data_IF_298774732518
#
_entry.id   IF_298774732518
#
_cell.length_a   1.000
_cell.length_b   1.000
_cell.length_c   1.000
_cell.angle_alpha   90.00
_cell.angle_beta   90.00
_cell.angle_gamma   90.00
#
_symmetry.space_group_name_H-M   'P 1'
#
loop_
_entity.id
_entity.type
_entity.pdbx_description
1 polymer ?
#
# COMPACT_ATOMS: atom_id res chain seq x y z
N UNK A 1 -16.59 -5.93 34.41
CA UNK A 1 -16.09 -5.57 33.28
C UNK A 1 -17.03 -4.65 32.08
N UNK A 2 -18.63 -4.82 32.33
CA UNK A 2 -19.14 -3.37 31.67
C UNK A 2 -19.25 -2.29 32.18
N UNK A 3 -18.66 -1.71 33.19
CA UNK A 3 -18.48 -0.43 34.14
C UNK A 3 -17.02 -0.10 33.77
N UNK A 4 -15.96 -1.02 33.28
CA UNK A 4 -14.57 -0.40 32.97
C UNK A 4 -14.58 -0.11 31.36
N UNK A 5 -15.81 -1.15 30.54
CA UNK A 5 -15.75 -0.96 29.08
C UNK A 5 -16.14 0.75 29.01
N UNK A 6 -17.62 0.71 29.39
CA UNK A 6 -18.50 2.31 29.61
C UNK A 6 -17.18 3.00 30.07
N UNK A 7 -17.11 3.58 30.93
CA UNK A 7 -15.58 4.09 31.32
C UNK A 7 -14.48 4.36 31.15
N UNK A 8 -13.93 3.51 30.95
CA UNK A 8 -12.61 3.67 30.37
C UNK A 8 -12.38 3.48 28.83
N UNK A 9 -13.11 1.85 27.95
CA UNK A 9 -13.13 1.85 26.75
C UNK A 9 -13.89 3.07 25.86
N UNK A 10 -14.95 3.38 25.66
CA UNK A 10 -15.58 4.31 24.64
C UNK A 10 -15.32 5.93 25.05
N UNK A 11 -14.45 6.28 26.13
CA UNK A 11 -13.62 7.54 26.03
C UNK A 11 -12.27 7.29 25.31
N UNK A 12 -12.08 6.40 25.50
CA UNK A 12 -10.73 6.38 24.51
C UNK A 12 -10.76 6.35 23.01
N UNK A 13 -12.23 5.15 22.91
CA UNK A 13 -12.25 5.21 21.08
C UNK A 13 -12.91 6.07 20.79
N UNK A 14 -13.73 7.20 21.39
CA UNK A 14 -14.18 8.14 21.06
C UNK A 14 -13.17 8.92 20.47
N UNK A 15 -12.37 9.42 21.70
CA UNK A 15 -11.38 10.72 21.36
C UNK A 15 -10.45 10.11 20.59
N UNK A 16 -9.70 9.03 20.20
CA UNK A 16 -8.55 8.45 19.06
C UNK A 16 -9.71 8.42 17.91
N UNK A 17 -10.66 7.98 17.66
CA UNK A 17 -11.35 8.04 16.67
C UNK A 17 -12.00 10.01 15.88
N UNK A 18 -11.94 10.95 16.80
CA UNK A 18 -12.22 12.18 16.63
C UNK A 18 -10.82 13.19 16.39
N UNK A 19 -9.56 12.33 16.33
CA UNK A 19 -8.47 12.52 16.44
C UNK A 19 -7.37 11.72 15.04
N UNK A 20 -7.13 10.56 15.32
CA UNK A 20 -6.58 9.55 14.48
C UNK A 20 -7.66 9.16 13.52
N UNK A 21 -8.83 9.09 13.70
CA UNK A 21 -9.95 8.79 12.86
C UNK A 21 -10.32 10.13 11.69
N UNK A 22 -9.66 11.09 11.65
CA UNK A 22 -9.86 12.06 10.69
C UNK A 22 -8.62 11.89 9.82
N UNK A 23 -7.26 11.11 10.27
CA UNK A 23 -6.46 10.12 9.39
C UNK A 23 -6.68 9.56 8.55
N UNK A 24 -7.26 9.01 9.01
CA UNK A 24 -8.13 7.55 8.89
C UNK A 24 -9.07 7.65 7.40
N UNK A 25 -9.83 8.49 7.99
CA UNK A 25 -10.88 8.83 7.00
C UNK A 25 -9.75 9.76 5.20
N UNK A 26 -9.01 10.62 5.68
CA UNK A 26 -8.11 11.17 4.85
C UNK A 26 -7.60 9.73 4.24
N UNK A 27 -6.96 9.21 4.61
CA UNK A 27 -6.11 7.59 4.01
C UNK A 27 -7.47 6.89 3.41
N UNK A 28 -8.58 6.82 4.07
CA UNK A 28 -9.81 5.91 3.29
C UNK A 28 -10.54 6.80 1.72
N UNK A 29 -10.28 8.06 1.77
CA UNK A 29 -10.52 8.58 0.89
C UNK A 29 -9.63 8.56 -0.46
N UNK A 30 -8.65 9.10 -0.02
CA UNK A 30 -7.19 8.88 -0.91
C UNK A 30 -6.75 7.10 -1.47
N UNK A 31 -7.64 6.16 -0.13
CA UNK A 31 -7.32 4.54 -0.88
C UNK A 31 -8.42 4.34 -1.59
N UNK A 32 -9.46 5.00 -1.88
CA UNK A 32 -10.54 4.62 -2.63
C UNK A 32 -10.34 4.90 -3.86
N UNK A 33 -9.65 6.20 -4.19
CA UNK A 33 -9.20 6.71 -5.37
C UNK A 33 -8.12 5.45 -5.95
N UNK A 34 -7.16 4.99 -5.10
CA UNK A 34 -5.80 4.20 -5.48
C UNK A 34 -6.48 2.95 -5.85
N UNK A 35 -7.43 2.32 -5.11
CA UNK A 35 -7.96 0.62 -5.32
C UNK A 35 -8.36 0.49 -6.67
N UNK A 36 -8.96 1.09 -7.38
CA UNK A 36 -9.08 0.74 -9.21
C UNK A 36 -7.78 1.58 -9.79
N UNK A 37 -6.23 1.39 -9.13
CA UNK A 37 -4.97 2.12 -10.02
C UNK A 37 -4.59 1.29 -11.28
N UNK A 38 -4.65 -0.47 -10.32
CA UNK A 38 -4.05 -1.01 -11.27
C UNK A 38 -4.68 -1.07 -12.84
N UNK A 39 -6.44 -1.26 -12.59
CA UNK A 39 -7.14 -0.90 -13.97
C UNK A 39 -6.81 0.47 -14.65
N UNK A 40 -6.85 1.83 -13.95
CA UNK A 40 -6.82 2.50 -14.41
C UNK A 40 -5.36 3.20 -15.26
N UNK A 41 -4.29 3.32 -14.23
CA UNK A 41 -3.52 3.90 -14.31
C UNK A 41 -2.44 3.27 -16.21
N UNK A 42 -3.23 2.16 -16.53
CA UNK A 42 -2.57 1.47 -18.01
C UNK A 42 -3.68 2.42 -18.96
N UNK A 43 -4.87 2.32 -18.52
CA UNK A 43 -5.51 3.21 -19.26
C UNK A 43 -5.46 4.80 -19.30
N UNK A 44 -5.27 5.39 -18.55
CA UNK A 44 -4.32 6.80 -18.33
C UNK A 44 -2.96 6.87 -19.02
N UNK A 45 -2.08 6.09 -18.68
CA UNK A 45 -0.88 6.17 -19.18
C UNK A 45 -0.90 5.52 -20.36
N UNK A 46 -1.83 4.79 -21.23
CA UNK A 46 -1.46 4.13 -22.21
C UNK A 46 -0.78 4.86 -23.53
N UNK A 47 -0.76 5.79 -23.72
CA UNK A 47 -0.05 6.80 -24.54
C UNK A 47 1.57 6.20 -24.43
N UNK A 48 2.18 5.86 -23.16
CA UNK A 48 3.53 5.98 -23.12
C UNK A 48 3.99 4.60 -22.07
N UNK A 49 2.77 3.79 -21.82
CA UNK A 49 3.22 2.58 -21.34
C UNK A 49 3.11 1.52 -22.69
N UNK A 50 2.32 1.93 -23.98
CA UNK A 50 2.10 0.81 -24.98
C UNK A 50 2.92 1.60 -26.34
N UNK A 51 3.53 0.39 -27.13
CA UNK A 51 4.16 0.77 -27.98
C UNK A 51 4.04 -0.37 -29.19
N UNK A 52 4.32 -0.05 -30.19
CA UNK A 52 4.11 -0.78 -31.65
C UNK A 52 5.23 -1.98 -30.60
N UNK A 53 4.76 -3.61 -31.38
CA UNK A 53 5.13 -4.49 -31.30
C UNK A 53 6.42 -4.42 -31.61
N UNK A 54 7.64 -4.94 -30.63
CA UNK A 54 9.18 -4.80 -31.09
C UNK A 54 9.69 -6.23 -30.77
N UNK A 55 10.28 -6.96 -31.79
CA UNK A 55 10.44 -8.30 -32.13
C UNK A 55 11.60 -8.40 -31.62
N UNK A 56 12.51 -7.09 -31.49
CA UNK A 56 14.16 -7.12 -31.77
C UNK A 56 14.39 -5.95 -30.87
N UNK A 57 14.45 -5.92 -29.72
CA UNK A 57 14.60 -5.10 -28.92
C UNK A 57 16.11 -4.47 -28.64
N UNK A 58 16.45 -3.06 -28.55
CA UNK A 58 17.64 -2.17 -28.68
C UNK A 58 18.35 -3.50 -27.15
N UNK A 59 19.87 -3.55 -27.28
CA UNK A 59 20.40 -3.61 -25.67
C UNK A 59 19.83 -2.48 -24.77
N UNK A 60 20.81 -3.46 -23.44
CA UNK A 60 19.46 -2.65 -22.35
C UNK A 60 20.67 -1.28 -22.06
N UNK A 61 21.92 -1.41 -22.58
CA UNK A 61 23.37 -0.46 -22.57
C UNK A 61 22.77 1.13 -23.05
N UNK A 62 22.30 0.64 -24.48
CA UNK A 62 21.70 1.59 -25.71
C UNK A 62 20.67 2.11 -25.07
N UNK A 63 19.70 1.51 -24.57
CA UNK A 63 18.35 2.38 -23.97
C UNK A 63 18.77 3.15 -22.67
N UNK A 64 19.33 2.54 -21.85
CA UNK A 64 20.49 3.35 -20.64
C UNK A 64 20.78 4.97 -21.08
N UNK A 65 21.41 4.37 -22.20
CA UNK A 65 22.55 5.50 -22.71
C UNK A 65 21.23 6.69 -23.16
N UNK A 66 20.46 6.42 -23.61
CA UNK A 66 19.35 7.23 -24.23
C UNK A 66 18.83 7.63 -22.80
N UNK A 67 18.32 6.80 -22.08
CA UNK A 67 17.93 7.79 -20.82
C UNK A 67 18.37 8.62 -20.22
N UNK A 68 19.73 8.29 -20.08
CA UNK A 68 20.69 9.27 -19.86
C UNK A 68 21.09 10.51 -20.37
N UNK A 69 20.81 10.41 -21.27
CA UNK A 69 20.99 11.60 -23.01
C UNK A 69 19.78 12.59 -22.70
N UNK A 70 18.25 11.79 -22.18
CA UNK A 70 17.37 12.93 -22.21
C UNK A 70 17.05 13.43 -20.53
N UNK A 71 17.80 12.52 -19.64
CA UNK A 71 17.82 13.03 -18.24
C UNK A 71 19.30 13.46 -17.92
N UNK A 72 20.30 14.14 -18.21
CA UNK A 72 21.13 14.11 -17.87
C UNK A 72 21.63 14.30 -16.72
N UNK A 73 21.00 15.49 -15.71
CA UNK A 73 20.89 15.82 -14.21
C UNK A 73 20.55 14.80 -13.44
N UNK A 74 19.93 13.51 -14.07
CA UNK A 74 19.17 12.44 -13.35
C UNK A 74 19.93 11.13 -13.30
N UNK A 75 20.11 11.11 -11.65
CA UNK A 75 20.59 9.32 -10.88
C UNK A 75 19.62 8.63 -11.65
N UNK A 76 20.34 7.83 -13.14
CA UNK A 76 19.73 6.34 -12.99
C UNK A 76 18.84 5.47 -11.68
N UNK A 77 18.09 5.01 -11.50
CA UNK A 77 18.56 4.05 -9.87
C UNK A 77 17.87 2.82 -10.42
N UNK A 78 16.53 2.31 -11.71
CA UNK A 78 16.52 1.18 -11.84
C UNK A 78 15.92 0.85 -13.72
N UNK A 79 16.21 0.22 -14.25
CA UNK A 79 15.16 -0.04 -15.18
C UNK A 79 14.27 -1.47 -15.23
N UNK A 80 13.16 -1.23 -15.73
CA UNK A 80 11.81 -1.62 -15.45
C UNK A 80 11.54 -2.17 -17.22
N UNK A 81 11.65 -3.66 -17.11
CA UNK A 81 12.01 -4.44 -18.29
C UNK A 81 10.36 -5.15 -18.97
N UNK A 82 9.70 -5.03 -19.50
CA UNK A 82 8.09 -5.66 -19.23
C UNK A 82 8.41 -6.93 -20.18
N UNK A 83 7.35 -7.91 -19.89
CA UNK A 83 7.61 -9.25 -20.77
C UNK A 83 6.70 -9.38 -21.79
N UNK A 84 6.19 -8.41 -22.06
CA UNK A 84 5.35 -8.02 -23.12
C UNK A 84 6.44 -7.04 -24.72
N UNK A 85 6.09 -7.76 -25.67
CA UNK A 85 6.76 -6.88 -26.88
C UNK A 85 5.60 -5.43 -27.39
N UNK A 86 4.59 -5.34 -26.54
CA UNK A 86 3.80 -4.04 -26.93
C UNK A 86 4.01 -2.78 -25.68
N UNK A 87 5.02 -3.32 -24.68
CA UNK A 87 4.69 -2.51 -23.88
C UNK A 87 6.56 -2.02 -23.84
N UNK A 88 6.36 -0.60 -23.06
CA UNK A 88 7.44 0.05 -23.16
C UNK A 88 8.77 -0.25 -21.82
N UNK A 89 10.19 -0.17 -22.05
CA UNK A 89 10.42 -0.27 -21.69
C UNK A 89 10.86 1.24 -20.34
N UNK A 90 11.46 1.02 -19.30
CA UNK A 90 11.32 2.78 -18.47
C UNK A 90 12.23 2.38 -17.65
N UNK A 91 12.98 4.13 -17.29
CA UNK A 91 14.05 3.95 -16.76
C UNK A 91 13.64 4.78 -15.60
N UNK A 92 13.67 4.61 -14.18
CA UNK A 92 13.58 5.86 -13.07
C UNK A 92 14.82 6.05 -12.34
N UNK A 93 14.66 7.32 -12.41
CA UNK A 93 15.63 8.08 -11.80
C UNK A 93 15.70 8.46 -10.45
N UNK A 94 16.31 8.85 -9.32
CA UNK A 94 16.63 9.24 -8.03
C UNK A 94 15.67 10.11 -7.17
N UNK A 95 15.15 10.96 -8.35
CA UNK A 95 13.78 12.09 -8.01
C UNK A 95 12.66 11.69 -8.29
N UNK A 96 12.35 10.49 -8.81
CA UNK A 96 11.22 9.86 -9.22
C UNK A 96 10.62 9.89 -10.73
N UNK A 97 11.29 10.64 -11.23
CA UNK A 97 10.89 10.25 -13.17
C UNK A 97 11.33 9.47 -13.71
N UNK A 98 10.55 9.40 -14.07
CA UNK A 98 10.48 7.66 -14.96
C UNK A 98 9.91 7.95 -16.64
N UNK A 99 11.46 7.67 -17.24
CA UNK A 99 11.41 7.54 -18.64
C UNK A 99 10.88 6.54 -19.27
N UNK A 100 9.73 7.14 -19.95
CA UNK A 100 9.40 5.47 -21.09
C UNK A 100 9.98 5.26 -22.31
N UNK A 101 10.50 4.06 -22.96
CA UNK A 101 11.30 4.38 -23.86
C UNK A 101 10.83 2.87 -24.68
N UNK A 102 10.50 3.50 -26.63
CA UNK A 102 10.59 2.61 -27.16
C UNK A 102 11.69 1.40 -27.02
N UNK A 103 11.16 0.39 -26.93
CA UNK A 103 12.54 -0.71 -26.22
C UNK A 103 12.82 -1.16 -28.04
N UNK A 104 12.24 -1.10 -29.45
CA UNK A 104 12.96 -1.36 -30.58
C UNK A 104 13.50 0.44 -31.27
N UNK A 105 13.36 1.56 -31.12
CA UNK A 105 13.43 2.71 -31.45
C UNK A 105 14.21 3.58 -30.52
N UNK A 106 14.45 2.80 -29.42
CA UNK A 106 14.77 4.07 -28.10
C UNK A 106 14.48 4.96 -28.38
N UNK A 107 13.61 5.88 -28.79
CA UNK A 107 12.61 6.80 -28.59
C UNK A 107 11.95 6.96 -27.10
N UNK A 108 12.30 8.27 -26.48
CA UNK A 108 11.66 8.37 -25.29
C UNK A 108 10.34 8.59 -26.14
N UNK A 109 8.91 8.07 -25.54
CA UNK A 109 7.64 7.81 -25.83
C UNK A 109 7.19 8.75 -24.78
N UNK A 110 7.26 8.65 -23.62
CA UNK A 110 6.95 9.72 -22.46
C UNK A 110 7.76 9.75 -20.98
N UNK A 111 7.70 10.93 -20.56
CA UNK A 111 7.83 11.07 -18.81
C UNK A 111 6.69 10.80 -18.00
N UNK A 112 6.78 10.29 -16.84
CA UNK A 112 6.08 10.44 -15.02
C UNK A 112 6.83 10.39 -14.30
N UNK A 113 6.71 11.77 -13.75
CA UNK A 113 6.98 11.64 -12.36
C UNK A 113 5.75 11.09 -11.16
N UNK A 114 6.59 10.20 -10.54
CA UNK A 114 5.90 9.54 -9.30
C UNK A 114 5.44 10.44 -8.66
N UNK A 115 5.54 11.40 -8.25
CA UNK A 115 4.46 12.66 -7.88
C UNK A 115 3.57 13.24 -8.26
N UNK A 116 3.48 13.63 -9.85
CA UNK A 116 2.80 14.54 -10.38
C UNK A 116 1.61 13.94 -11.17
N UNK A 117 1.69 12.27 -11.59
CA UNK A 117 0.45 11.97 -12.03
C UNK A 117 -0.74 11.67 -11.10
N UNK A 118 -1.80 11.40 -11.39
CA UNK A 118 -2.98 11.09 -10.57
C UNK A 118 -2.95 10.23 -9.40
N UNK A 119 -2.41 8.95 -9.73
CA UNK A 119 -2.48 7.82 -8.91
C UNK A 119 -0.88 8.25 -8.47
N UNK A 120 -0.05 8.40 -8.33
CA UNK A 120 0.97 9.45 -7.70
C UNK A 120 0.86 10.08 -6.45
N UNK A 121 0.18 11.20 -7.02
CA UNK A 121 -0.63 12.10 -6.30
C UNK A 121 -1.46 11.66 -4.88
N UNK A 122 -2.51 10.55 -5.31
CA UNK A 122 -3.05 10.04 -4.32
C UNK A 122 -2.30 9.10 -3.32
N UNK A 123 -1.22 8.37 -3.83
CA UNK A 123 0.28 7.21 -3.20
C UNK A 123 0.59 8.16 -2.07
N UNK A 124 1.41 9.43 -2.80
CA UNK A 124 1.70 10.69 -1.95
C UNK A 124 1.08 10.91 -0.61
N UNK A 125 -0.25 11.48 -1.09
CA UNK A 125 -1.37 11.53 0.21
C UNK A 125 -1.60 10.73 1.26
N UNK A 126 -1.91 9.32 0.43
CA UNK A 126 -2.31 7.95 1.26
C UNK A 126 -1.24 7.62 2.02
N UNK A 127 0.19 7.42 1.60
CA UNK A 127 0.84 7.06 2.92
C UNK A 127 1.53 8.38 3.06
N UNK A 128 1.01 9.53 3.00
CA UNK A 128 1.36 10.63 4.40
C UNK A 128 2.95 11.28 3.87
N UNK A 129 3.71 10.91 2.50
CA UNK A 129 5.19 11.05 2.15
C UNK A 129 4.97 12.42 2.72
N UNK A 130 4.20 13.69 2.53
CA UNK A 130 4.29 14.86 2.66
C UNK A 130 5.12 15.36 4.82
N UNK A 131 5.16 13.98 5.05
CA UNK A 131 6.17 13.99 5.89
C UNK A 131 7.50 13.74 6.57
N UNK A 132 7.67 13.58 5.09
CA UNK A 132 9.29 13.27 4.76
C UNK A 132 10.29 13.15 5.91
N UNK A 133 10.39 11.36 5.81
CA UNK A 133 11.45 10.66 6.44
C UNK A 133 10.57 10.04 8.21
N UNK A 134 9.37 10.80 8.53
CA UNK A 134 8.65 10.28 9.52
C UNK A 134 7.17 9.46 8.57
N UNK A 135 6.86 9.59 7.02
CA UNK A 135 5.97 8.80 6.78
C UNK A 135 5.78 7.52 7.04
N UNK A 136 6.24 6.75 6.75
CA UNK A 136 6.01 5.50 7.09
C UNK A 136 5.70 5.21 8.44
N UNK A 137 6.53 5.81 9.71
CA UNK A 137 6.03 5.51 11.02
C UNK A 137 5.34 6.47 11.31
N UNK A 138 4.57 7.59 10.82
CA UNK A 138 3.16 8.03 11.40
C UNK A 138 2.62 7.12 10.79
N UNK A 139 2.22 6.94 8.99
CA UNK A 139 1.35 6.24 8.85
C UNK A 139 1.15 4.92 9.24
N UNK A 140 2.25 3.95 9.83
CA UNK A 140 2.36 2.41 10.15
C UNK A 140 1.65 2.46 11.68
N UNK A 141 2.00 4.31 12.54
CA UNK A 141 1.65 4.23 13.70
C UNK A 141 -0.28 4.57 14.12
N UNK A 142 -0.66 5.07 13.12
CA UNK A 142 -2.19 5.64 12.61
C UNK A 142 -3.28 4.30 12.04
N UNK A 143 -2.34 3.33 11.28
CA UNK A 143 -3.20 2.17 10.91
C UNK A 143 -2.88 1.09 12.53
N UNK A 144 -2.14 1.16 13.23
CA UNK A 144 -1.91 0.73 14.58
C UNK A 144 -2.84 0.61 15.21
N UNK A 145 -3.07 1.87 15.88
CA UNK A 145 -3.97 2.69 17.01
C UNK A 145 -5.14 2.46 16.61
N UNK A 146 -5.58 2.81 14.70
CA UNK A 146 -7.00 2.53 14.42
C UNK A 146 -7.54 1.13 14.34
N UNK A 147 -6.22 0.17 13.90
CA UNK A 147 -6.76 -1.24 14.41
C UNK A 147 -7.09 -1.66 15.96
N UNK A 148 -6.18 -1.33 17.11
CA UNK A 148 -6.29 -1.47 18.24
C UNK A 148 -7.67 -1.17 18.91
N UNK A 149 -7.30 0.34 19.14
CA UNK A 149 -8.23 1.07 20.00
C UNK A 149 -9.38 1.54 18.81
N UNK A 150 -9.44 1.68 17.91
CA UNK A 150 -10.71 1.65 17.00
C UNK A 150 -11.55 1.14 16.83
N UNK A 151 -11.44 -0.08 15.93
CA UNK A 151 -11.53 -1.16 15.65
C UNK A 151 -11.90 -2.24 16.70
N UNK A 152 -11.31 -3.27 17.58
CA UNK A 152 -10.97 -3.88 18.71
C UNK A 152 -11.94 -3.15 19.70
N UNK A 153 -11.55 -1.80 19.93
CA UNK A 153 -12.59 -0.59 20.55
C UNK A 153 -13.51 -1.13 20.44
N UNK A 154 -14.14 -0.49 19.79
CA UNK A 154 -15.16 -0.37 19.06
C UNK A 154 -16.12 -2.07 19.19
N UNK A 155 -15.49 -3.13 18.82
CA UNK A 155 -16.16 -4.25 19.13
C UNK A 155 -16.32 -4.99 20.28
N UNK A 156 -15.34 -4.06 21.04
CA UNK A 156 -15.42 -4.41 22.17
C UNK A 156 -17.00 -3.53 23.59
N UNK A 157 -17.01 -2.66 22.98
CA UNK A 157 -17.88 -1.60 22.98
C UNK A 157 -19.65 -2.52 22.12
N UNK A 158 -19.09 -2.81 21.29
CA UNK A 158 -20.25 -3.42 20.50
C UNK A 158 -21.08 -4.81 21.07
N UNK A 159 -19.84 -5.30 21.45
CA UNK A 159 -20.58 -6.96 22.33
C UNK A 159 -21.67 -6.66 22.85
N UNK A 160 -22.69 -7.76 22.26
CA UNK A 160 -23.67 -7.92 22.53
C UNK A 160 -24.17 -8.38 24.00
N UNK A 161 -24.66 -8.43 24.37
CA UNK A 161 -25.32 -9.53 25.86
C UNK A 161 -26.40 -10.72 25.67
N UNK A 162 -27.26 -10.54 24.45
CA UNK A 162 -28.14 -11.22 24.41
C UNK A 162 -28.43 -11.52 22.70
N UNK A 163 -29.13 -12.49 22.16
CA UNK A 163 -29.64 -12.84 20.96
C UNK A 163 -30.50 -11.90 20.23
N UNK A 164 -31.39 -11.03 21.01
CA UNK A 164 -32.12 -9.84 20.60
C UNK A 164 -31.34 -8.90 20.60
N UNK A 165 -30.05 -8.66 21.41
CA UNK A 165 -29.05 -7.80 21.78
C UNK A 165 -28.69 -7.66 19.98
N UNK A 166 -28.02 -8.87 20.09
CA UNK A 166 -27.00 -8.99 18.66
C UNK A 166 -27.50 -8.79 17.44
N UNK A 167 -29.48 -9.54 16.95
CA UNK A 167 -30.20 -9.00 15.99
C UNK A 167 -30.65 -7.16 15.90
N UNK A 168 -30.47 -7.01 17.27
CA UNK A 168 -30.86 -4.88 16.81
C UNK A 168 -29.51 -4.37 16.77
N UNK A 169 -28.06 -5.08 17.27
CA UNK A 169 -27.03 -4.54 16.56
C UNK A 169 -26.33 -4.79 15.64
N UNK A 170 -27.04 -5.44 14.27
CA UNK A 170 -26.66 -5.62 13.01
C UNK A 170 -27.20 -5.19 12.04
N UNK A 171 -28.76 -5.73 12.68
CA UNK A 171 -30.00 -4.88 11.26
C UNK A 171 -29.71 -3.14 11.19
N UNK A 172 -29.89 -2.75 10.46
CA UNK A 172 -29.90 -1.49 9.82
C UNK A 172 -31.49 -1.20 9.92
N UNK A 173 -31.67 -0.30 10.64
CA UNK A 173 -33.29 0.68 10.68
C UNK A 173 -33.27 1.80 10.70
N UNK A 174 -34.35 2.51 9.69
CA UNK A 174 -34.09 4.33 9.60
C UNK A 174 -34.95 4.66 10.90
N UNK A 175 -35.43 3.98 12.11
CA UNK A 175 -36.01 4.15 13.29
C UNK A 175 -35.15 3.82 13.86
N UNK A 176 -35.03 4.60 15.38
CA UNK A 176 -35.58 6.07 15.21
C UNK A 176 -35.23 7.27 14.36
N UNK A 177 -35.19 8.29 14.41
CA UNK A 177 -34.76 9.68 14.08
C UNK A 177 -33.49 10.00 15.23
N UNK A 178 -32.67 11.02 14.09
CA UNK A 178 -31.90 11.33 15.10
C UNK A 178 -30.40 10.75 15.23
N UNK A 179 -29.77 11.24 16.44
CA UNK A 179 -28.57 10.54 17.13
C UNK A 179 -29.05 9.42 17.37
N UNK A 180 -30.52 8.63 17.73
CA UNK A 180 -30.04 7.28 17.62
C UNK A 180 -30.27 6.70 16.58
N UNK A 181 -30.73 6.95 15.53
CA UNK A 181 -29.97 6.26 14.26
C UNK A 181 -29.26 6.12 13.58
N UNK A 182 -27.82 7.64 14.12
CA UNK A 182 -26.72 7.37 13.77
C UNK A 182 -26.03 6.44 14.23
N UNK A 183 -26.28 6.78 15.83
CA UNK A 183 -25.77 5.12 16.07
C UNK A 183 -25.98 3.80 15.93
N UNK A 184 -26.93 3.68 15.62
CA UNK A 184 -27.63 2.26 15.07
C UNK A 184 -26.72 1.77 13.46
N UNK A 185 -27.35 2.82 12.52
CA UNK A 185 -26.34 2.57 11.53
C UNK A 185 -24.61 2.22 11.46
N UNK A 186 -23.97 3.16 12.50
CA UNK A 186 -22.50 2.84 13.76
C UNK A 186 -22.41 1.88 13.64
N UNK A 187 -23.66 0.97 14.40
CA UNK A 187 -22.80 -0.26 15.54
C UNK A 187 -23.10 -1.15 13.83
N UNK A 188 -24.44 -1.31 13.21
CA UNK A 188 -24.20 -2.14 12.20
C UNK A 188 -23.45 -1.97 11.23
N UNK A 189 -23.11 -1.09 10.63
CA UNK A 189 -21.82 -0.57 9.61
C UNK A 189 -20.85 -1.68 10.34
N UNK A 190 -20.24 -0.94 11.22
CA UNK A 190 -18.98 -1.18 12.05
C UNK A 190 -18.78 -3.09 12.54
N UNK A 191 -20.07 -3.84 12.42
CA UNK A 191 -20.21 -5.07 12.67
C UNK A 191 -20.09 -5.62 11.30
N UNK A 192 -20.14 -5.36 10.38
CA UNK A 192 -20.10 -6.01 8.85
C UNK A 192 -18.78 -5.70 8.70
N UNK A 193 -18.33 -4.54 8.44
CA UNK A 193 -17.19 -4.30 8.24
C UNK A 193 -15.84 -4.61 8.99
N UNK A 194 -16.15 -4.87 10.40
CA UNK A 194 -14.79 -4.79 10.97
C UNK A 194 -13.63 -5.91 10.67
N UNK A 195 -13.96 -7.26 10.58
CA UNK A 195 -12.84 -7.86 10.05
C UNK A 195 -12.03 -7.25 8.81
N UNK A 196 -13.01 -6.27 7.48
CA UNK A 196 -11.77 -6.18 6.17
C UNK A 196 -11.70 -5.10 6.91
N UNK A 197 -11.75 -4.01 7.62
CA UNK A 197 -11.29 -3.38 8.09
C UNK A 197 -10.20 -3.38 8.92
N UNK A 198 -10.42 -4.53 9.96
CA UNK A 198 -9.35 -4.69 11.03
C UNK A 198 -8.32 -5.73 10.10
N UNK A 199 -8.18 -6.04 8.91
CA UNK A 199 -7.41 -6.69 7.63
C UNK A 199 -6.62 -5.84 7.41
N UNK A 200 -7.73 -4.83 7.01
CA UNK A 200 -6.82 -3.91 6.10
C UNK A 200 -5.73 -2.93 6.87
N UNK A 201 -6.22 -2.97 8.39
CA UNK A 201 -5.50 -2.15 8.80
C UNK A 201 -3.79 -2.94 9.83
N UNK A 202 -4.61 -4.13 10.01
CA UNK A 202 -3.08 -5.00 9.72
C UNK A 202 -1.94 -4.98 8.79
N UNK A 203 -2.83 -5.19 8.05
CA UNK A 203 -1.57 -5.09 6.59
C UNK A 203 -1.11 -3.56 6.61
N UNK A 204 -1.43 -2.56 6.30
CA UNK A 204 -1.20 -1.32 6.43
C UNK A 204 0.31 -1.38 6.94
N UNK A 205 0.79 -1.84 8.27
CA UNK A 205 1.99 -1.23 8.54
C UNK A 205 3.53 -2.66 7.86
N UNK A 206 2.70 -3.26 7.76
CA UNK A 206 3.96 -4.06 7.24
C UNK A 206 5.35 -4.05 6.65
N UNK A 207 5.10 -2.66 5.79
CA UNK A 207 6.15 -1.60 4.67
C UNK A 207 6.72 -0.88 6.04
N UNK A 208 6.20 -0.55 7.25
CA UNK A 208 6.52 0.51 8.20
C UNK A 208 7.14 0.30 9.49
N UNK A 209 7.53 -1.10 9.66
CA UNK A 209 8.28 -1.23 10.91
C UNK A 209 8.82 -2.92 10.45
N UNK A 210 10.64 -2.66 10.30
CA UNK A 210 11.04 -4.39 10.41
C UNK A 210 10.86 -5.17 12.02
N UNK A 211 9.91 -4.31 13.18
CA UNK A 211 9.75 -4.98 13.85
C UNK A 211 8.06 -5.72 13.97
N UNK A 212 7.33 -5.29 12.89
CA UNK A 212 6.45 -5.97 12.85
C UNK A 212 6.21 -6.97 11.47
N UNK A 213 7.64 -7.22 10.75
CA UNK A 213 7.71 -8.27 9.95
C UNK A 213 8.67 -9.03 10.64
N UNK A 214 9.55 -9.20 11.80
CA UNK A 214 10.06 -10.10 12.53
C UNK A 214 9.03 -10.79 13.61
N UNK A 215 7.73 -9.80 13.54
CA UNK A 215 6.85 -10.11 14.27
C UNK A 215 6.03 -11.78 13.85
N UNK A 216 5.85 -10.93 12.13
CA UNK A 216 4.72 -12.14 11.49
C UNK A 216 5.85 -13.33 11.49
N UNK A 217 7.29 -13.43 11.05
CA UNK A 217 8.09 -14.27 11.01
C UNK A 217 8.07 -15.32 12.21
N UNK A 218 8.31 -14.89 13.35
CA UNK A 218 8.08 -15.56 14.72
C UNK A 218 6.95 -15.92 14.74
N UNK A 219 5.85 -15.31 14.34
CA UNK A 219 3.81 -16.48 14.72
C UNK A 219 3.66 -17.61 13.46
N UNK A 220 4.69 -17.15 12.44
CA UNK A 220 4.52 -18.16 10.94
C UNK A 220 5.51 -19.14 10.96
N UNK A 221 6.54 -19.71 12.31
CA UNK A 221 7.72 -19.65 12.38
C UNK A 221 8.49 -20.31 11.04
N UNK A 222 8.92 -19.00 10.60
CA UNK A 222 9.34 -18.76 9.15
C UNK A 222 10.65 -17.86 9.46
N UNK A 223 11.50 -18.44 8.83
CA UNK A 223 12.73 -17.38 8.71
C UNK A 223 12.59 -16.69 7.49
N UNK A 224 12.92 -15.03 8.32
CA UNK A 224 12.84 -14.15 7.09
C UNK A 224 13.69 -14.48 6.12
N UNK A 225 13.34 -14.18 4.89
CA UNK A 225 14.50 -13.80 3.75
C UNK A 225 15.42 -12.91 4.68
N UNK A 226 16.87 -13.47 3.98
CA UNK A 226 18.07 -12.83 4.72
C UNK A 226 18.46 -11.86 3.81
N UNK A 227 19.27 -11.60 4.72
CA UNK A 227 20.11 -9.97 3.64
C UNK A 227 20.64 -10.15 3.11
N UNK A 228 20.73 -9.11 2.06
CA UNK A 228 21.04 -8.83 0.06
C UNK A 228 22.05 -9.91 0.71
N UNK A 229 23.02 -9.88 -0.34
CA UNK A 229 24.30 -10.89 -0.23
C UNK A 229 25.75 -9.70 -0.46
N UNK A 230 26.55 -9.57 0.58
CA UNK A 230 27.22 -9.22 0.75
C UNK A 230 28.28 -8.58 -0.54
N UNK A 231 29.11 -7.54 -0.46
CA UNK A 231 29.52 -6.67 -1.74
C UNK A 231 30.60 -7.79 -2.26
N UNK A 232 30.79 -8.23 -3.54
CA UNK A 232 31.33 -8.86 -4.27
C UNK A 232 32.73 -8.02 -4.44
N UNK A 233 33.99 -9.01 -4.13
CA UNK A 233 35.09 -8.25 -4.60
C UNK A 233 35.31 -7.92 -5.78
N UNK A 234 35.73 -6.97 -6.27
CA UNK A 234 36.07 -6.10 -7.05
C UNK A 234 36.94 -7.49 -8.13
N UNK A 235 36.54 -7.83 -9.25
CA UNK A 235 37.35 -8.68 -10.02
C UNK A 235 38.20 -7.59 -10.58
N UNK A 236 39.90 -8.04 -10.91
CA UNK A 236 40.25 -7.04 -11.87
C UNK A 236 39.35 -7.48 -13.29
N UNK A 237 39.00 -6.52 -14.03
CA UNK A 237 38.20 -6.72 -14.97
C UNK A 237 37.06 -5.83 -15.26
N UNK A 238 36.74 -4.76 -16.46
CA UNK A 238 35.62 -4.24 -16.63
C UNK A 238 34.10 -5.20 -16.03
N UNK A 239 33.06 -4.21 -16.12
CA UNK A 239 31.89 -4.68 -15.38
C UNK A 239 31.11 -5.47 -16.72
N UNK A 240 30.52 -6.53 -16.56
CA UNK A 240 29.58 -6.92 -17.89
C UNK A 240 28.86 -5.47 -18.10
N UNK A 241 27.83 -5.65 -19.22
CA UNK A 241 27.18 -4.64 -19.95
C UNK A 241 25.88 -5.57 -19.08
N UNK A 242 24.78 -4.71 -19.21
CA UNK A 242 23.50 -4.85 -18.63
C UNK A 242 23.04 -5.71 -19.29
N UNK A 243 22.79 -5.71 -20.69
CA UNK A 243 22.63 -6.57 -21.49
C UNK A 243 23.23 -7.78 -21.25
N UNK A 244 24.43 -8.02 -20.99
CA UNK A 244 24.77 -9.32 -20.40
C UNK A 244 23.98 -9.94 -19.41
N UNK A 245 24.43 -8.71 -18.43
CA UNK A 245 23.36 -8.76 -17.11
C UNK A 245 21.55 -9.87 -17.60
N UNK A 246 21.22 -8.92 -18.11
CA UNK A 246 20.07 -9.28 -18.52
C UNK A 246 19.74 -11.19 -18.81
N UNK A 247 20.56 -10.93 -19.98
CA UNK A 247 20.50 -12.58 -20.54
C UNK A 247 21.21 -13.54 -19.31
N UNK A 248 22.10 -13.53 -18.50
CA UNK A 248 22.35 -14.40 -17.29
C UNK A 248 20.91 -14.50 -16.79
N UNK A 249 19.99 -13.26 -16.56
CA UNK A 249 18.81 -13.37 -15.42
C UNK A 249 17.68 -14.13 -16.39
N UNK A 250 17.69 -13.97 -17.73
CA UNK A 250 16.85 -15.07 -18.63
C UNK A 250 17.28 -16.16 -18.38
N UNK A 251 18.77 -16.87 -18.37
CA UNK A 251 18.79 -18.53 -17.79
C UNK A 251 18.22 -18.86 -16.51
N UNK A 252 17.90 -17.98 -15.87
CA UNK A 252 17.17 -18.13 -14.70
C UNK A 252 16.00 -18.24 -14.32
N UNK A 253 15.42 -16.72 -14.61
CA UNK A 253 13.78 -16.86 -15.24
C UNK A 253 13.19 -16.86 -16.46
N UNK A 254 13.33 -17.48 -17.57
CA UNK A 254 12.77 -17.18 -18.77
C UNK A 254 11.59 -16.38 -19.03
N UNK A 255 11.36 -15.43 -20.07
CA UNK A 255 9.95 -15.14 -19.92
C UNK A 255 9.88 -14.15 -18.89
N UNK A 256 10.00 -13.44 -18.01
CA UNK A 256 9.17 -13.15 -16.75
C UNK A 256 8.38 -12.37 -17.21
N UNK A 257 6.73 -11.99 -16.41
CA UNK A 257 5.90 -11.07 -16.69
C UNK A 257 6.79 -9.51 -16.42
N UNK A 258 7.55 -9.09 -15.63
CA UNK A 258 8.38 -7.78 -15.50
C UNK A 258 9.66 -8.30 -14.44
N UNK A 259 10.14 -7.33 -14.70
CA UNK A 259 11.79 -7.53 -14.43
C UNK A 259 12.09 -5.89 -13.72
N UNK A 260 12.51 -5.61 -12.87
CA UNK A 260 13.09 -4.25 -12.01
C UNK A 260 14.87 -4.89 -12.07
N UNK A 261 15.17 -3.98 -12.91
CA UNK A 261 16.63 -4.33 -12.85
C UNK A 261 17.19 -2.81 -12.17
N UNK A 262 17.77 -3.26 -10.67
CA UNK A 262 18.57 -2.34 -10.09
C UNK A 262 19.91 -1.95 -10.43
N UNK A 263 20.11 -0.22 -10.78
CA UNK A 263 21.86 0.08 -10.69
C UNK A 263 22.37 0.21 -9.72
N UNK A 264 23.28 -0.39 -9.48
CA UNK A 264 24.08 -0.75 -8.52
C UNK A 264 24.91 0.88 -7.75
N UNK A 265 24.60 1.60 -6.59
CA UNK A 265 25.40 2.84 -5.75
C UNK A 265 27.09 2.39 -5.51
N UNK A 266 27.31 1.05 -5.63
CA UNK A 266 28.82 0.68 -5.53
C UNK A 266 29.10 0.11 -6.58
N UNK A 267 30.22 0.03 -6.97
CA UNK A 267 31.16 -0.58 -8.25
C UNK A 267 31.01 -2.57 -7.76
N UNK A 268 31.48 -2.52 -6.21
CA UNK A 268 31.71 -4.16 -5.93
C UNK A 268 30.45 -4.39 -5.45
N UNK A 269 29.00 -3.63 -5.31
CA UNK A 269 27.80 -4.12 -5.06
C UNK A 269 27.27 -5.14 -6.31
N UNK A 270 26.21 -6.03 -5.73
CA UNK A 270 25.54 -7.27 -6.40
C UNK A 270 24.69 -6.67 -7.54
N UNK A 271 24.52 -6.99 -8.62
CA UNK A 271 23.00 -6.72 -9.28
C UNK A 271 21.97 -7.34 -9.18
N UNK A 272 21.04 -6.51 -8.57
CA UNK A 272 19.53 -6.76 -8.34
C UNK A 272 18.76 -6.81 -9.39
N UNK A 273 18.25 -8.11 -9.15
CA UNK A 273 16.89 -8.24 -10.63
C UNK A 273 15.29 -8.35 -9.61
N UNK A 274 14.69 -7.95 -9.45
CA UNK A 274 13.09 -7.99 -8.68
C UNK A 274 12.52 -8.57 -10.09
N UNK A 275 12.23 -9.82 -10.02
CA UNK A 275 11.13 -10.45 -10.84
C UNK A 275 9.92 -11.16 -10.68
N UNK A 276 8.89 -10.78 -11.57
CA UNK A 276 7.28 -11.40 -11.31
C UNK A 276 7.83 -12.19 -12.70
N UNK A 277 7.58 -13.34 -11.63
CA UNK A 277 7.07 -14.41 -12.57
C UNK A 277 5.62 -14.50 -13.65
N UNK A 278 5.66 -15.08 -14.56
CA UNK A 278 4.66 -15.15 -15.08
C UNK A 278 3.05 -16.16 -14.37
N UNK A 279 3.79 -17.21 -14.12
CA UNK A 279 3.25 -17.55 -12.63
C UNK A 279 3.00 -17.42 -11.24
N UNK A 280 3.31 -16.24 -11.10
CA UNK A 280 3.11 -15.34 -10.04
C UNK A 280 1.59 -14.55 -9.58
N UNK A 281 1.40 -15.07 -8.59
CA UNK A 281 -0.20 -15.38 -8.14
C UNK A 281 -0.77 -13.54 -8.16
N UNK A 282 0.14 -12.47 -7.96
CA UNK A 282 -0.43 -11.12 -7.56
C UNK A 282 0.96 -10.26 -7.75
N UNK A 283 1.03 -9.15 -8.08
CA UNK A 283 2.55 -7.92 -8.70
C UNK A 283 3.11 -7.87 -7.11
N UNK A 284 3.18 -8.82 -6.05
CA UNK A 284 3.74 -8.68 -4.93
C UNK A 284 4.26 -9.94 -4.46
N UNK A 285 4.36 -11.12 -5.72
CA UNK A 285 5.05 -11.95 -5.55
C UNK A 285 5.98 -12.17 -6.46
N UNK A 286 7.26 -11.15 -5.57
CA UNK A 286 8.32 -11.33 -6.42
C UNK A 286 9.43 -12.07 -5.96
N UNK A 287 10.35 -12.45 -6.87
CA UNK A 287 11.33 -13.30 -6.92
C UNK A 287 12.89 -12.35 -7.11
N UNK A 288 13.99 -12.70 -6.31
CA UNK A 288 14.69 -11.86 -6.19
C UNK A 288 16.21 -12.19 -6.55
N UNK A 289 16.67 -12.06 -7.54
CA UNK A 289 17.81 -12.12 -8.41
C UNK A 289 19.07 -12.13 -8.15
N UNK A 290 20.15 -12.50 -7.74
CA UNK A 290 21.35 -11.23 -7.42
C UNK A 290 22.45 -11.91 -8.23
N UNK A 291 22.98 -10.88 -9.26
CA UNK A 291 24.38 -11.37 -9.93
C UNK A 291 25.53 -10.61 -9.50
N UNK A 292 26.54 -10.95 -9.98
CA UNK A 292 27.61 -10.73 -9.76
C UNK A 292 28.00 -9.96 -11.14
N UNK A 293 28.08 -8.59 -10.58
CA UNK A 293 28.66 -7.13 -11.73
C UNK A 293 29.46 -7.31 -12.71
N UNK A 294 30.71 -8.85 -12.17
CA UNK A 294 32.04 -8.78 -12.92
C UNK A 294 31.89 -10.08 -14.20
N UNK A 295 31.37 -11.05 -13.13
CA UNK A 295 31.29 -12.49 -14.06
C UNK A 295 29.88 -12.93 -14.56
N UNK A 296 28.68 -12.35 -13.80
CA UNK A 296 27.27 -12.72 -14.33
C UNK A 296 27.02 -13.81 -13.51
N UNK A 297 27.85 -14.51 -12.33
CA UNK A 297 27.43 -15.27 -11.58
C UNK A 297 26.68 -15.39 -10.99
N UNK A 298 25.48 -16.31 -10.72
CA UNK A 298 24.44 -16.07 -9.64
C UNK A 298 24.70 -16.32 -8.24
N UNK A 299 24.82 -15.08 -7.69
CA UNK A 299 24.97 -15.18 -6.02
C UNK A 299 23.94 -15.69 -5.31
N UNK A 300 22.80 -15.31 -5.78
CA UNK A 300 21.47 -16.03 -5.00
C UNK A 300 20.42 -15.44 -5.76
N UNK A 301 19.81 -16.62 -5.62
CA UNK A 301 17.99 -16.80 -6.28
C UNK A 301 16.97 -17.00 -5.38
N UNK A 302 16.41 -16.09 -4.83
CA UNK A 302 15.04 -16.36 -4.24
C UNK A 302 14.06 -16.29 -4.80
N UNK A 303 13.73 -17.13 -4.98
CA UNK A 303 12.16 -17.72 -5.99
C UNK A 303 11.09 -17.32 -4.86
N UNK A 304 9.75 -16.77 -5.14
CA UNK A 304 8.54 -17.04 -4.62
C UNK A 304 8.45 -18.15 -4.07
N UNK A 305 7.85 -18.93 -5.53
CA UNK A 305 7.28 -20.36 -5.28
C UNK A 305 8.45 -21.19 -4.06
N UNK A 306 9.38 -21.00 -3.91
CA UNK A 306 10.38 -21.09 -2.57
C UNK A 306 10.39 -20.46 -1.48
N UNK A 307 9.67 -19.25 -1.32
CA UNK A 307 9.59 -17.99 -0.06
C UNK A 307 8.88 -18.86 1.01
N UNK A 308 9.47 -18.68 2.36
CA UNK A 308 8.57 -18.96 3.09
C UNK A 308 7.06 -18.58 3.68
N UNK A 309 6.55 -19.33 4.36
CA UNK A 309 5.08 -18.87 5.05
C UNK A 309 5.25 -17.02 5.12
N UNK A 310 6.08 -16.73 6.11
CA UNK A 310 6.01 -15.06 6.32
C UNK A 310 5.86 -14.03 5.07
N UNK A 311 6.64 -14.68 4.25
CA UNK A 311 7.15 -13.55 3.11
C UNK A 311 5.99 -13.78 2.38
N UNK A 312 5.12 -14.75 2.25
CA UNK A 312 3.89 -15.13 1.19
C UNK A 312 2.65 -14.41 2.24
N UNK A 313 2.64 -14.39 3.35
CA UNK A 313 1.60 -13.76 4.03
C UNK A 313 1.98 -12.18 3.85
N UNK A 314 3.07 -11.68 4.18
CA UNK A 314 3.46 -10.51 4.14
C UNK A 314 3.12 -9.92 2.45
N UNK A 315 2.74 -10.34 1.49
CA UNK A 315 2.64 -10.39 0.23
C UNK A 315 1.58 -10.10 -0.24
N UNK A 316 0.86 -11.32 -0.01
CA UNK A 316 -0.31 -11.28 -0.21
C UNK A 316 -1.24 -10.43 0.77
N UNK A 317 -1.17 -10.24 2.20
CA UNK A 317 -1.12 -8.69 3.00
C UNK A 317 -1.40 -7.54 2.55
N UNK A 318 -0.44 -7.07 1.52
CA UNK A 318 0.23 -6.21 0.73
C UNK A 318 -0.93 -6.05 -0.33
N UNK A 319 -0.79 -6.83 -0.97
CA UNK A 319 -1.77 -7.27 -2.30
C UNK A 319 -3.28 -7.48 -2.06
N UNK A 320 -3.79 -7.67 -0.59
CA UNK A 320 -5.17 -7.67 -0.81
C UNK A 320 -5.33 -6.13 -0.17
N UNK A 321 -4.38 -5.55 0.78
CA UNK A 321 -4.90 -4.08 1.10
C UNK A 321 -4.55 -3.11 -0.07
N UNK A 322 -3.67 -3.32 -1.12
CA UNK A 322 -3.49 -2.40 -2.41
C UNK A 322 -4.47 -2.79 -3.62
N UNK A 323 -5.74 -3.56 -3.25
CA UNK A 323 -6.64 -4.30 -4.17
C UNK A 323 -6.41 -4.82 -5.37
N UNK A 324 -4.65 -5.52 -4.98
CA UNK A 324 -4.02 -6.48 -6.06
C UNK A 324 -4.50 -7.74 -6.04
N UNK A 325 -5.49 -8.27 -5.21
CA UNK A 325 -5.20 -9.72 -4.54
C UNK A 325 -6.67 -10.17 -6.17
N UNK A 326 -7.15 -9.80 -6.99
CA UNK A 326 -8.22 -10.19 -7.76
C UNK A 326 -9.54 -9.09 -7.11
N UNK A 327 -10.65 -9.41 -7.91
CA UNK A 327 -11.62 -8.88 -7.95
C UNK A 327 -12.84 -9.03 -6.93
N UNK A 328 -12.58 -10.36 -6.30
CA UNK A 328 -13.02 -10.72 -4.94
C UNK A 328 -12.73 -9.73 -3.73
N UNK A 329 -11.54 -9.72 -3.57
CA UNK A 329 -10.53 -8.99 -2.79
C UNK A 329 -10.61 -7.36 -2.84
N UNK A 330 -10.69 -6.92 -3.72
CA UNK A 330 -10.91 -5.66 -4.35
C UNK A 330 -12.50 -5.64 -4.00
N UNK A 331 -13.75 -5.73 -3.95
CA UNK A 331 -14.97 -5.49 -3.65
C UNK A 331 -14.78 -5.87 -2.46
N UNK A 332 -14.47 -6.40 -1.79
CA UNK A 332 -14.01 -6.82 -0.14
C UNK A 332 -13.65 -5.28 0.44
N UNK A 333 -12.38 -5.01 -0.17
CA UNK A 333 -11.81 -3.84 -0.04
C UNK A 333 -12.86 -2.24 0.04
N UNK A 334 -13.64 -2.75 -0.91
CA UNK A 334 -14.26 -1.32 -1.27
C UNK A 334 -15.49 -1.09 -0.11
N UNK A 335 -15.87 -2.19 0.23
CA UNK A 335 -17.16 -2.40 0.92
C UNK A 335 -16.03 -1.67 2.51
N UNK A 336 -15.01 -2.04 3.05
CA UNK A 336 -14.72 -1.97 3.91
C UNK A 336 -14.44 -0.21 3.61
N UNK A 337 -13.62 0.55 2.69
CA UNK A 337 -13.72 1.61 2.65
C UNK A 337 -14.94 2.63 2.51
N UNK A 338 -15.87 2.11 2.47
CA UNK A 338 -17.11 2.94 2.19
C UNK A 338 -18.13 2.87 3.76
N UNK A 339 -17.36 1.17 4.06
CA UNK A 339 -18.13 1.59 5.85
C UNK A 339 -17.21 2.18 6.56
N UNK A 340 -16.13 2.30 6.31
CA UNK A 340 -14.92 3.25 7.02
C UNK A 340 -15.79 4.74 7.19
N UNK A 341 -16.01 5.14 6.04
CA UNK A 341 -16.34 6.64 5.71
C UNK A 341 -18.00 6.61 6.16
N UNK A 342 -18.46 5.88 6.22
CA UNK A 342 -20.00 5.63 7.43
C UNK A 342 -19.73 5.52 8.31
N UNK A 343 -19.14 4.84 8.92
CA UNK A 343 -18.62 4.97 10.27
C UNK A 343 -18.14 6.57 11.21
N UNK A 344 -16.93 7.28 10.07
CA UNK A 344 -16.47 8.61 10.59
C UNK A 344 -18.46 9.57 10.30
N UNK A 345 -18.54 9.45 9.05
CA UNK A 345 -19.89 10.48 9.30
C UNK A 345 -20.65 10.24 10.61
N UNK A 346 -20.97 9.24 10.80
CA UNK A 346 -22.24 9.12 11.92
C UNK A 346 -21.52 8.97 13.20
N UNK A 347 -20.51 8.71 13.34
CA UNK A 347 -19.66 8.99 14.81
C UNK A 347 -19.50 10.39 15.08
N UNK A 348 -18.97 11.39 13.59
CA UNK A 348 -18.68 12.42 14.13
C UNK A 348 -19.89 13.60 14.70
N UNK A 349 -21.27 13.10 13.73
CA UNK A 349 -22.35 13.74 13.52
C UNK A 349 -23.09 13.52 14.78
N UNK A 350 -22.83 12.54 15.62
CA UNK A 350 -23.70 12.11 16.49
C UNK A 350 -22.94 12.50 17.92
N UNK A 351 -21.84 12.88 17.64
CA UNK A 351 -20.73 13.47 18.54
C UNK A 351 -21.33 15.44 18.57
N UNK A 352 -21.17 15.70 17.48
CA UNK A 352 -21.33 16.95 17.37
C UNK A 352 -22.87 17.25 17.45
N UNK A 353 -23.95 16.30 17.47
CA UNK A 353 -25.60 16.74 17.87
C UNK A 353 -25.47 16.25 19.17
N UNK A 354 -24.36 15.43 19.88
CA UNK A 354 -24.57 15.64 21.52
C UNK A 354 -24.21 17.06 22.10
N UNK A 355 -22.84 17.66 21.32
CA UNK A 355 -22.73 18.56 21.95
C UNK A 355 -23.82 20.15 21.88
N UNK A 356 -24.39 19.87 20.28
CA UNK A 356 -25.34 20.92 20.31
C UNK A 356 -26.26 21.21 21.14
N UNK A 357 -26.86 19.47 21.76
CA UNK A 357 -27.81 19.26 22.57
C UNK A 357 -27.55 19.87 24.06
N UNK A 358 -26.32 19.49 24.30
CA UNK A 358 -25.92 20.14 25.68
C UNK A 358 -25.71 21.12 25.87
N UNK A 359 -25.55 21.94 24.92
CA UNK A 359 -25.22 23.40 24.77
C UNK A 359 -26.46 24.06 24.44
N UNK A 360 -27.55 23.71 24.19
CA UNK A 360 -28.90 24.04 24.26
C UNK A 360 -29.58 24.12 25.32
N UNK A 361 -29.30 23.03 25.98
CA UNK A 361 -30.19 22.57 27.46
C UNK A 361 -29.42 23.78 28.62
N UNK A 362 -28.29 23.85 28.43
CA UNK A 362 -27.66 24.78 29.02
C UNK A 362 -28.22 26.77 28.97
N UNK A 363 -28.16 26.50 27.97
CA UNK A 363 -28.48 27.94 27.40
C UNK A 363 -29.87 28.29 27.96
N UNK A 364 -30.80 27.18 27.65
CA UNK A 364 -32.37 26.84 28.59
C UNK A 364 -32.41 27.07 30.11
N UNK A 365 -31.30 26.51 30.48
CA UNK A 365 -31.20 26.19 32.04
C UNK A 365 -30.79 27.91 33.19
N UNK A 366 -29.79 28.84 31.85
CA UNK A 366 -29.49 30.26 32.84
C UNK A 366 -30.87 31.05 33.08
N UNK A 367 -31.20 31.28 33.86
CA UNK A 367 -32.48 32.03 34.72
C UNK A 367 -31.69 33.42 33.86
N UNK A 368 -33.05 34.07 33.21
CA UNK A 368 -32.53 35.19 33.10
C UNK A 368 -32.50 36.16 34.08
N UNK A 369 -31.48 36.68 34.84
CA UNK A 369 -31.35 37.32 35.76
C UNK A 369 -31.81 38.76 34.99
N UNK A 370 -32.92 38.82 35.78
CA UNK A 370 -33.82 39.99 35.54
C UNK A 370 -32.86 41.27 35.49
N UNK A 371 -32.93 42.53 34.71
CA UNK A 371 -32.24 43.34 34.51
C UNK A 371 -33.18 44.33 35.84
N UNK A 372 -33.01 44.89 36.93
CA UNK A 372 -33.38 45.62 37.81
C UNK A 372 -32.37 46.92 37.65
#
# INVERSE_FOLDING_TARGET
MRALIRNLVLPVHRWTALTVGLVVLWMALTGLGLLFKTQLDPAVNRSIETVAACQSPLPLDELVARARVAHPDGTLRLVGIEGSATRSTWARFANGDTLYLDPCGGRVVGELNKYRGIFGVLEYLHRLEFLSGADHAVAGTVALVFALVIVIGGIAIWWPVSLKGLRWSVTFAMRPAGRARLMRIHRATGFWVCLIVLFSALTGPIDSFDWYQRAIAAVTDSAQSSSKPAAVVAAQGPRLTLQALWQRAQQVTPRPQEALLFLPKKQAAPVELDITERSAPNHQALSFLYLDPYSGRVLRFDSYAASGLANKVMDWGIAIHAGQAGVPAQMALLVGILGVLVLGYTGFSSYIRRRLGAWRDRARARPLTQGA
#
